data_IF_781222946808
#
_entry.id   IF_781222946808
#
_cell.length_a   1.000
_cell.length_b   1.000
_cell.length_c   1.000
_cell.angle_alpha   90.00
_cell.angle_beta   90.00
_cell.angle_gamma   90.00
#
_symmetry.space_group_name_H-M   'P 1'
#
loop_
_entity.id
_entity.type
_entity.pdbx_description
1 polymer ?
#
# COMPACT_ATOMS: atom_id res chain seq x y z
N UNK A 1 -24.94 -6.91 4.77
CA UNK A 1 -24.18 -6.77 3.32
C UNK A 1 -23.25 -5.77 3.39
N UNK A 2 -21.96 -6.15 3.41
CA UNK A 2 -20.81 -5.15 3.52
C UNK A 2 -21.21 -4.29 2.15
N UNK A 3 -20.81 -2.61 2.73
CA UNK A 3 -20.79 -1.83 1.50
C UNK A 3 -19.61 -2.10 1.00
N UNK A 4 -19.35 -1.57 -0.70
CA UNK A 4 -18.05 -1.53 -1.66
C UNK A 4 -17.08 -0.87 -0.77
N UNK A 5 -17.28 0.07 0.02
CA UNK A 5 -15.71 0.84 0.94
C UNK A 5 -15.34 0.24 1.67
N UNK A 6 -16.60 -0.38 2.94
CA UNK A 6 -15.80 -1.62 3.62
C UNK A 6 -15.56 -2.68 2.85
N UNK A 7 -15.92 -3.28 1.68
CA UNK A 7 -14.77 -4.28 1.04
C UNK A 7 -13.70 -3.88 0.57
N UNK A 8 -13.18 -2.77 0.23
CA UNK A 8 -11.99 -2.05 0.74
C UNK A 8 -11.13 -1.19 0.98
N UNK A 9 -11.90 -1.14 2.18
CA UNK A 9 -10.65 -0.98 3.83
C UNK A 9 -10.37 -2.45 4.17
N UNK A 10 -11.00 -3.14 3.81
CA UNK A 10 -10.71 -4.53 4.12
C UNK A 10 -9.57 -5.29 3.54
N UNK A 11 -9.65 -5.13 2.19
CA UNK A 11 -8.67 -5.28 0.95
C UNK A 11 -7.54 -4.83 1.30
N UNK A 12 -7.26 -3.19 1.96
CA UNK A 12 -6.65 -2.47 2.13
C UNK A 12 -5.56 -3.19 3.19
N UNK A 13 -6.20 -3.48 4.80
CA UNK A 13 -6.17 -4.14 5.59
C UNK A 13 -5.19 -5.63 5.36
N UNK A 14 -5.53 -6.17 3.99
CA UNK A 14 -5.08 -7.68 3.38
C UNK A 14 -3.75 -6.79 3.05
N UNK A 15 -3.96 -5.73 2.05
CA UNK A 15 -2.76 -5.35 1.43
C UNK A 15 -1.59 -4.80 2.60
N UNK A 16 -1.66 -4.52 3.38
CA UNK A 16 -0.85 -3.66 4.53
C UNK A 16 -0.11 -4.63 5.61
N UNK A 17 -1.15 -5.88 5.51
CA UNK A 17 -0.48 -7.37 5.82
C UNK A 17 0.77 -8.00 5.24
N UNK A 18 0.20 -8.21 4.04
CA UNK A 18 1.18 -8.55 2.60
C UNK A 18 2.37 -7.72 2.80
N UNK A 19 2.34 -6.62 2.67
CA UNK A 19 3.27 -5.39 2.41
C UNK A 19 4.12 -5.56 3.69
N UNK A 20 3.65 -5.39 4.89
CA UNK A 20 4.65 -5.91 5.98
C UNK A 20 5.51 -7.07 6.35
N UNK A 21 4.36 -7.94 6.05
CA UNK A 21 4.85 -9.59 5.37
C UNK A 21 6.38 -9.22 4.63
N UNK A 22 6.21 -8.96 3.92
CA UNK A 22 7.78 -8.69 2.82
C UNK A 22 8.57 -7.88 3.24
N UNK A 23 8.57 -7.11 3.66
CA UNK A 23 9.45 -6.35 4.73
C UNK A 23 9.63 -6.92 5.59
N UNK A 24 9.28 -8.14 6.27
CA UNK A 24 9.39 -9.03 7.67
C UNK A 24 10.69 -10.17 7.13
N UNK A 25 9.87 -10.10 5.83
CA UNK A 25 10.66 -11.33 5.45
C UNK A 25 12.05 -10.88 4.98
N UNK A 26 11.83 -9.70 4.26
CA UNK A 26 13.65 -9.30 4.19
C UNK A 26 14.53 -8.61 5.39
N UNK A 27 14.33 -8.73 6.46
CA UNK A 27 14.90 -8.15 7.31
C UNK A 27 14.78 -9.48 7.97
N UNK A 28 14.29 -10.97 7.96
CA UNK A 28 14.77 -12.20 8.77
C UNK A 28 15.85 -12.47 7.34
N UNK A 29 15.71 -12.48 6.21
CA UNK A 29 16.43 -13.08 5.76
C UNK A 29 17.78 -12.10 5.46
N UNK A 30 17.53 -10.88 5.33
CA UNK A 30 19.07 -10.08 5.76
C UNK A 30 19.72 -10.86 6.98
N UNK A 31 19.07 -10.55 8.13
CA UNK A 31 20.12 -11.81 9.18
C UNK A 31 20.55 -12.84 8.95
N UNK A 32 19.57 -13.88 8.39
CA UNK A 32 20.16 -15.07 8.25
C UNK A 32 21.17 -15.42 6.83
N UNK A 33 21.45 -14.68 6.11
CA UNK A 33 21.90 -15.07 4.77
C UNK A 33 23.05 -13.78 4.65
N UNK A 34 23.05 -12.68 5.10
CA UNK A 34 23.67 -11.13 5.04
C UNK A 34 23.02 -10.84 4.05
N UNK A 35 22.11 -10.89 3.25
CA UNK A 35 21.22 -10.76 1.85
C UNK A 35 19.97 -10.66 1.68
N UNK A 36 19.58 -9.25 1.97
CA UNK A 36 17.89 -9.15 1.83
C UNK A 36 17.49 -9.74 0.50
N UNK A 37 15.80 -9.04 0.60
CA UNK A 37 15.33 -9.39 -0.43
C UNK A 37 15.46 -8.22 -2.15
N UNK A 38 15.93 -7.64 -1.76
CA UNK A 38 16.06 -6.62 -2.33
C UNK A 38 17.73 -5.51 -1.31
N UNK A 39 18.86 -5.49 -2.40
CA UNK A 39 19.50 -5.17 -1.53
C UNK A 39 19.70 -3.28 -1.68
N UNK A 40 20.24 -3.29 -0.60
CA UNK A 40 20.20 -1.44 -0.10
C UNK A 40 18.69 -1.09 0.16
N UNK A 41 17.49 -2.18 0.57
CA UNK A 41 16.16 -1.91 1.38
C UNK A 41 16.66 -1.28 2.28
N UNK A 42 15.63 -0.30 3.04
CA UNK A 42 15.39 0.36 4.19
C UNK A 42 13.96 -0.38 4.57
N UNK A 43 13.92 -1.88 4.94
CA UNK A 43 12.84 -2.57 5.30
C UNK A 43 12.46 -1.72 6.81
N UNK A 44 12.67 -1.35 7.82
CA UNK A 44 11.92 -0.83 9.05
C UNK A 44 11.65 0.21 8.34
N UNK A 45 12.15 1.57 7.69
CA UNK A 45 11.86 2.76 7.47
C UNK A 45 10.49 2.44 6.69
N UNK A 46 10.53 1.14 5.61
CA UNK A 46 9.13 1.33 4.72
C UNK A 46 8.22 0.76 5.75
N UNK A 47 8.45 -0.39 6.94
CA UNK A 47 7.29 -0.76 7.72
C UNK A 47 6.61 0.39 8.25
N UNK A 48 7.48 1.22 8.75
CA UNK A 48 7.29 2.55 9.60
C UNK A 48 6.47 3.35 8.66
N UNK A 49 6.92 3.46 7.69
CA UNK A 49 5.82 4.96 6.12
C UNK A 49 4.55 3.99 6.15
N UNK A 50 4.64 2.36 6.51
CA UNK A 50 3.40 1.95 5.45
C UNK A 50 2.16 1.79 7.02
N UNK A 51 2.76 2.11 8.32
CA UNK A 51 2.27 2.12 9.18
C UNK A 51 1.36 3.57 9.37
N UNK A 52 1.68 4.74 8.29
CA UNK A 52 0.51 5.81 8.40
C UNK A 52 -0.31 5.06 8.04
N UNK A 53 -0.56 4.53 7.19
CA UNK A 53 -1.98 4.18 6.42
C UNK A 53 -3.10 3.83 7.55
N UNK A 54 -2.59 3.21 8.69
CA UNK A 54 -3.78 2.90 9.65
C UNK A 54 -4.22 4.14 10.37
N UNK A 55 -4.05 4.97 10.66
CA UNK A 55 -4.97 6.20 11.30
C UNK A 55 -5.78 6.65 9.84
N UNK A 56 -5.40 6.07 8.81
CA UNK A 56 -6.00 6.78 7.69
C UNK A 56 -7.34 5.78 7.31
N UNK A 57 -6.92 4.53 7.42
CA UNK A 57 -7.97 3.51 7.71
C UNK A 57 -9.36 3.52 8.77
N UNK A 58 -8.97 4.13 9.98
CA UNK A 58 -9.42 4.33 10.94
C UNK A 58 -10.46 5.59 10.43
N UNK A 59 -10.04 6.46 9.67
CA UNK A 59 -10.83 7.73 9.30
C UNK A 59 -12.28 6.88 8.36
N UNK A 60 -11.57 5.83 7.47
CA UNK A 60 -12.81 5.35 6.86
C UNK A 60 -13.72 4.12 7.66
N UNK A 61 -13.39 3.55 8.31
CA UNK A 61 -14.05 2.67 9.23
C UNK A 61 -14.57 3.40 10.06
N UNK A 62 -14.51 4.87 11.08
CA UNK A 62 -14.94 5.67 11.51
C UNK A 62 -16.15 6.75 11.03
N UNK A 63 -16.30 6.05 9.48
CA UNK A 63 -17.30 6.93 8.23
C UNK A 63 -16.88 8.02 8.33
N UNK A 64 -15.74 9.17 8.24
CA UNK A 64 -15.13 9.93 8.07
C UNK A 64 -14.79 10.65 6.44
N UNK A 65 -15.63 9.69 5.50
CA UNK A 65 -15.51 9.98 4.30
C UNK A 65 -14.65 10.80 3.47
N UNK A 66 -14.92 12.12 3.69
CA UNK A 66 -13.62 13.08 3.19
C UNK A 66 -12.35 13.42 3.36
N UNK A 67 -12.08 13.13 4.92
CA UNK A 67 -10.70 12.82 5.44
C UNK A 67 -10.15 11.61 4.71
N UNK A 68 -10.64 10.26 5.21
CA UNK A 68 -10.12 8.98 4.59
C UNK A 68 -9.92 9.71 3.11
N UNK A 69 -10.86 9.59 2.05
CA UNK A 69 -10.73 9.85 0.45
C UNK A 69 -9.80 11.02 0.52
N UNK A 70 -9.22 12.00 1.07
CA UNK A 70 -8.13 13.09 0.62
C UNK A 70 -6.64 12.49 1.13
N UNK A 71 -7.13 12.02 2.62
CA UNK A 71 -5.72 11.14 2.77
C UNK A 71 -5.18 10.33 2.17
N UNK A 72 -6.17 9.26 1.90
CA UNK A 72 -6.19 7.71 1.51
C UNK A 72 -5.70 8.13 0.30
N UNK A 73 -6.10 8.62 -1.18
CA UNK A 73 -5.51 9.35 -2.24
C UNK A 73 -4.11 9.77 -2.35
N UNK A 74 -3.37 10.96 -1.58
CA UNK A 74 -2.43 11.43 -0.79
C UNK A 74 -1.43 10.20 -0.72
N UNK A 75 -1.86 9.25 -0.04
CA UNK A 75 -0.92 7.84 0.46
C UNK A 75 -0.75 7.05 -1.10
N UNK A 76 -1.97 6.78 -1.34
CA UNK A 76 -1.40 6.25 -2.68
C UNK A 76 -0.64 7.17 -4.19
N UNK A 77 -0.78 8.72 -3.72
CA UNK A 77 0.18 8.83 -4.98
C UNK A 77 1.89 8.88 -4.42
N UNK A 78 1.89 8.75 -3.14
CA UNK A 78 3.41 8.71 -2.08
C UNK A 78 3.50 7.06 -2.53
N UNK A 79 2.53 6.17 -2.57
CA UNK A 79 2.92 4.43 -2.62
C UNK A 79 3.42 4.02 -4.32
N UNK A 80 2.60 5.21 -5.22
CA UNK A 80 3.35 5.19 -6.29
C UNK A 80 5.16 5.50 -6.20
N UNK A 81 5.48 6.33 -6.24
CA UNK A 81 6.52 6.89 -6.18
C UNK A 81 7.55 6.15 -5.30
N UNK A 82 6.98 6.15 -4.24
CA UNK A 82 7.76 5.19 -3.35
C UNK A 82 8.07 3.51 -3.40
N UNK A 83 6.63 3.28 -3.52
CA UNK A 83 6.65 1.80 -3.89
C UNK A 83 6.42 0.89 -5.34
N UNK A 84 6.25 1.45 -6.24
CA UNK A 84 6.18 1.47 -7.60
C UNK A 84 6.97 1.44 -8.40
N UNK A 85 7.48 2.81 -8.71
CA UNK A 85 8.08 3.38 -9.64
C UNK A 85 9.26 2.90 -9.29
N UNK A 86 10.37 2.83 -8.01
CA UNK A 86 11.53 2.26 -7.63
C UNK A 86 11.60 1.30 -9.02
N UNK A 87 10.77 0.19 -8.00
CA UNK A 87 10.98 -0.93 -8.56
C UNK A 87 10.73 -1.62 -9.89
N UNK A 88 10.45 -0.17 -10.54
CA UNK A 88 10.13 -0.10 -12.02
C UNK A 88 11.86 0.53 -12.60
N UNK A 89 12.01 1.33 -12.40
CA UNK A 89 13.29 1.63 -12.57
C UNK A 89 14.25 1.23 -12.46
N UNK A 90 14.68 0.65 -11.29
CA UNK A 90 15.53 -0.59 -11.14
C UNK A 90 15.39 -1.63 -12.47
N UNK A 91 14.41 -2.08 -12.13
CA UNK A 91 14.63 -2.98 -13.24
C UNK A 91 14.70 -2.94 -15.16
N UNK A 92 14.66 -1.31 -15.39
CA UNK A 92 15.24 -0.61 -16.63
C UNK A 92 16.47 -0.45 -16.05
N UNK A 93 17.36 0.13 -15.25
CA UNK A 93 18.65 0.21 -15.16
C UNK A 93 19.25 -1.18 -14.73
N UNK A 94 19.09 -1.92 -14.55
CA UNK A 94 20.26 -2.78 -13.71
C UNK A 94 19.19 -4.21 -14.11
N UNK A 95 18.29 -4.23 -14.46
CA UNK A 95 17.25 -5.69 -14.34
C UNK A 95 16.84 -6.26 -13.18
N UNK A 96 17.61 -7.42 -12.97
CA UNK A 96 17.31 -7.94 -11.77
C UNK A 96 18.67 -7.97 -10.69
N UNK A 97 19.53 -7.31 -11.04
CA UNK A 97 20.95 -7.75 -10.14
C UNK A 97 21.16 -6.89 -8.88
N UNK A 98 19.88 -6.02 -8.33
CA UNK A 98 19.56 -5.79 -7.22
C UNK A 98 18.52 -6.54 -6.29
N UNK A 99 17.93 -7.71 -6.69
CA UNK A 99 16.42 -8.25 -6.39
C UNK A 99 17.41 -9.96 -5.92
N UNK A 100 16.93 -10.82 -5.01
CA UNK A 100 17.29 -11.68 -4.96
C UNK A 100 17.26 -12.74 -5.69
N UNK A 101 15.66 -12.69 -6.45
CA UNK A 101 15.14 -13.54 -7.51
C UNK A 101 14.22 -12.73 -8.03
N UNK A 102 14.02 -12.96 -9.87
CA UNK A 102 12.27 -12.47 -10.16
C UNK A 102 11.15 -12.44 -9.32
N UNK A 103 10.95 -13.30 -8.68
CA UNK A 103 9.83 -13.97 -7.54
C UNK A 103 9.79 -12.64 -6.71
N UNK A 104 11.22 -12.20 -5.81
CA UNK A 104 11.34 -11.50 -5.23
C UNK A 104 10.50 -10.11 -5.59
N UNK A 105 11.25 -9.39 -7.00
CA UNK A 105 10.76 -8.27 -7.47
C UNK A 105 9.14 -8.28 -8.12
N UNK A 106 8.89 -9.01 -8.79
CA UNK A 106 7.79 -9.55 -9.43
C UNK A 106 6.02 -9.04 -7.80
N UNK A 107 7.03 -10.13 -6.82
CA UNK A 107 6.23 -9.53 -5.65
C UNK A 107 6.01 -8.37 -4.97
N UNK A 108 7.20 -7.62 -5.13
CA UNK A 108 6.96 -6.07 -4.92
C UNK A 108 6.32 -5.25 -5.66
N UNK A 109 6.53 -5.20 -6.96
CA UNK A 109 5.47 -4.63 -7.91
C UNK A 109 4.16 -5.10 -7.80
N UNK A 110 3.71 -6.85 -7.38
CA UNK A 110 2.03 -6.94 -7.25
C UNK A 110 1.32 -6.90 -5.88
N UNK A 111 2.11 -6.66 -5.25
CA UNK A 111 1.98 -5.78 -3.89
C UNK A 111 1.89 -4.40 -3.84
N UNK A 112 2.21 -3.74 -3.88
CA UNK A 112 2.05 -2.42 -4.18
C UNK A 112 1.58 -1.82 -5.00
N UNK A 113 1.64 -2.58 -6.27
CA UNK A 113 0.70 -2.18 -7.14
C UNK A 113 -0.87 -2.10 -6.67
N UNK A 114 -1.21 -3.58 -6.66
CA UNK A 114 -2.37 -4.08 -5.52
C UNK A 114 -2.56 -2.66 -4.71
N UNK A 115 -1.57 -2.78 -3.75
CA UNK A 115 -2.15 -1.42 -2.32
C UNK A 115 -2.40 -0.32 -3.05
N UNK A 116 -1.81 0.44 -4.24
CA UNK A 116 -2.38 1.83 -5.19
C UNK A 116 -3.83 1.23 -5.94
N UNK A 117 -4.29 0.26 -6.40
CA UNK A 117 -5.28 0.22 -7.09
C UNK A 117 -6.67 0.17 -5.77
N UNK A 118 -6.29 -0.60 -5.15
CA UNK A 118 -7.10 -0.99 -3.85
C UNK A 118 -7.50 0.15 -3.47
N UNK A 119 -6.84 1.46 -2.77
CA UNK A 119 -6.55 2.54 -1.94
C UNK A 119 -7.48 3.22 -3.13
N UNK A 120 -7.06 3.23 -4.27
CA UNK A 120 -7.55 4.34 -5.22
C UNK A 120 -9.32 4.42 -5.39
N UNK A 121 -9.45 3.14 -5.69
CA UNK A 121 -10.96 2.37 -5.67
C UNK A 121 -11.57 2.93 -4.14
N UNK A 122 -10.98 2.79 -3.29
CA UNK A 122 -11.19 3.12 -1.95
C UNK A 122 -11.79 4.31 -1.62
N UNK A 123 -10.81 5.21 -2.23
CA UNK A 123 -10.77 6.63 -1.89
C UNK A 123 -12.47 6.74 -3.35
N UNK A 124 -12.21 6.33 -4.10
CA UNK A 124 -13.39 7.00 -4.96
C UNK A 124 -14.69 6.31 -4.47
N UNK A 125 -15.00 5.11 -3.69
CA UNK A 125 -16.10 4.59 -2.62
C UNK A 125 -16.46 5.39 -1.93
N UNK A 126 -15.35 6.00 -0.87
CA UNK A 126 -15.74 7.11 -0.13
C UNK A 126 -16.27 8.54 -0.56
N UNK A 127 -15.68 8.99 -1.75
CA UNK A 127 -15.84 10.31 -2.20
C UNK A 127 -17.64 9.99 -2.80
N UNK A 128 -18.19 8.75 -2.97
CA UNK A 128 -19.37 8.83 -3.36
C UNK A 128 -20.24 8.73 -2.48
N UNK A 129 -19.76 8.14 -1.03
CA UNK A 129 -20.46 8.18 0.09
C UNK A 129 -20.84 9.68 0.90
N UNK A 130 -19.48 10.71 0.77
CA UNK A 130 -19.53 12.03 1.09
C UNK A 130 -20.41 12.65 0.30
N UNK A 131 -20.82 12.38 -1.00
CA UNK A 131 -21.60 12.85 -1.68
C UNK A 131 -22.94 12.69 -1.00
N UNK A 132 -23.36 11.56 -1.26
CA UNK A 132 -24.76 11.05 -0.61
C UNK A 132 -24.67 11.56 0.91
N UNK A 133 -24.55 12.00 1.86
CA UNK A 133 -24.73 12.25 2.95
C UNK A 133 -24.83 13.62 2.92
N UNK A 134 -24.59 14.35 1.98
CA UNK A 134 -24.73 15.94 1.64
C UNK A 134 -26.29 16.18 1.38
N UNK A 135 -26.61 15.44 0.64
CA UNK A 135 -27.78 15.70 -0.74
C UNK A 135 -28.97 15.01 0.57
N UNK A 136 -28.99 14.26 1.43
CA UNK A 136 -29.64 13.87 2.87
C UNK A 136 -29.75 14.57 3.82
N UNK A 137 -28.87 15.81 3.70
CA UNK A 137 -29.07 16.70 5.38
C UNK A 137 -29.70 18.25 4.65
N UNK A 138 -30.24 17.99 3.29
CA UNK A 138 -30.62 19.50 2.67
C UNK A 138 -32.25 19.10 2.04
#
# INVERSE_FOLDING_TARGET
MMTRLQSYLVLQVVYLLAAIGYNLCGIWLQSATGRGLYEGSAYVTNILSLLVLVPVLLLGYARQYRGYALGNTALMLLLVYGGVLPHLMRYMEDSLLGYRSFGTWSAAIAINGFGVVIGLLGSYAAWQQASKANTSSN
#
